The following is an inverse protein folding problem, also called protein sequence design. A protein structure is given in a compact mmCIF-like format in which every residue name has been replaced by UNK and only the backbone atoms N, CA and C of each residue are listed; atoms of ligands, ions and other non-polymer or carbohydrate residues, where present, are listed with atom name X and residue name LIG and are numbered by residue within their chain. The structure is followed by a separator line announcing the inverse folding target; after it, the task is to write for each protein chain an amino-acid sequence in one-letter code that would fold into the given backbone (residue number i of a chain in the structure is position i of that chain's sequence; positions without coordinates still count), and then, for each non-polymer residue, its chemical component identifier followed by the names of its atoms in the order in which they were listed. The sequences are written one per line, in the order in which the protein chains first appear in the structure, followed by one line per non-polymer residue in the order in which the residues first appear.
data_IF_390999782675
#
_entry.id   IF_390999782675
#
_cell.length_a   1.000
_cell.length_b   1.000
_cell.length_c   1.000
_cell.angle_alpha   90.00
_cell.angle_beta   90.00
_cell.angle_gamma   90.00
#
_symmetry.space_group_name_H-M   'P 1'
#
loop_
_entity.id
_entity.type
_entity.pdbx_description
1 polymer ?
#
# COMPACT_ATOMS: atom_id res chain seq x y z
N UNK A 1 7.08 -6.42 19.86
CA UNK A 1 6.46 -7.61 19.72
C UNK A 1 5.07 -7.81 20.67
N UNK A 2 5.52 -7.82 21.96
CA UNK A 2 3.93 -8.02 22.65
C UNK A 2 2.87 -6.79 22.68
N UNK A 3 2.99 -5.29 22.12
CA UNK A 3 1.59 -4.71 21.82
C UNK A 3 0.78 -5.28 20.64
N UNK A 4 1.46 -5.54 19.27
CA UNK A 4 1.48 -6.13 17.98
C UNK A 4 0.61 -7.27 18.36
N UNK A 5 0.82 -8.24 18.98
CA UNK A 5 0.37 -9.40 19.20
C UNK A 5 -1.00 -8.95 20.11
N UNK A 6 -1.01 -8.26 21.02
CA UNK A 6 -2.36 -8.19 21.31
C UNK A 6 -3.69 -7.43 20.63
N UNK A 7 -3.02 -6.83 19.94
CA UNK A 7 -3.57 -5.73 18.81
C UNK A 7 -4.09 -7.02 17.58
N UNK A 8 -4.06 -7.55 17.46
CA UNK A 8 -4.03 -8.77 16.94
C UNK A 8 -5.10 -9.62 17.48
N UNK A 9 -4.41 -10.09 18.08
CA UNK A 9 -5.28 -10.79 18.86
C UNK A 9 -6.83 -10.48 19.31
N UNK A 10 -6.72 -9.43 20.07
CA UNK A 10 -8.31 -8.22 20.16
C UNK A 10 -8.91 -8.17 18.56
N UNK A 11 -8.63 -7.81 17.72
CA UNK A 11 -9.04 -8.14 16.31
C UNK A 11 -9.94 -9.49 15.95
N UNK A 12 -8.91 -10.80 16.14
CA UNK A 12 -9.75 -12.25 16.15
C UNK A 12 -10.87 -11.96 17.08
N UNK A 13 -10.71 -11.59 18.11
CA UNK A 13 -11.46 -11.82 19.29
C UNK A 13 -12.90 -10.97 18.64
N UNK A 14 -12.42 -9.87 18.05
CA UNK A 14 -13.77 -9.38 17.53
C UNK A 14 -14.16 -9.51 16.25
N UNK A 15 -13.68 -11.13 15.72
CA UNK A 15 -13.97 -11.70 14.28
C UNK A 15 -13.80 -10.78 13.27
N UNK A 16 -12.71 -10.15 13.44
CA UNK A 16 -12.32 -9.17 12.28
C UNK A 16 -11.41 -10.68 11.21
N UNK A 17 -11.04 -10.57 10.30
CA UNK A 17 -10.16 -11.27 9.25
C UNK A 17 -9.38 -10.41 8.44
N UNK A 18 -9.33 -8.90 8.76
CA UNK A 18 -8.61 -8.05 7.67
C UNK A 18 -8.21 -6.74 8.52
N UNK A 19 -6.42 -6.41 8.22
CA UNK A 19 -6.66 -5.01 8.41
C UNK A 19 -5.58 -3.97 7.54
N UNK A 20 -6.01 -3.04 7.57
CA UNK A 20 -5.48 -1.65 6.35
C UNK A 20 -4.45 -1.37 6.94
N UNK A 21 -3.36 -1.54 6.06
CA UNK A 21 -2.15 -0.30 6.83
C UNK A 21 -1.88 0.59 6.34
N UNK A 22 -2.70 1.89 6.78
CA UNK A 22 -2.85 3.16 5.81
C UNK A 22 -1.71 3.88 5.79
N UNK A 23 -1.39 4.30 4.40
CA UNK A 23 -0.53 4.85 4.09
C UNK A 23 1.24 5.08 5.15
N UNK A 24 1.47 3.83 5.52
CA UNK A 24 2.88 3.67 5.81
C UNK A 24 3.02 2.03 6.09
N UNK A 25 4.00 2.00 6.59
CA UNK A 25 4.79 0.49 6.28
C UNK A 25 4.69 0.43 7.83
N UNK A 26 4.11 -1.03 8.50
CA UNK A 26 5.07 -1.26 10.22
C UNK A 26 6.16 -1.57 9.92
N UNK A 27 6.49 -2.44 11.37
CA UNK A 27 7.53 -2.74 11.78
C UNK A 27 7.56 -4.66 11.02
N UNK A 28 8.68 -5.18 10.64
CA UNK A 28 8.85 -6.38 10.39
C UNK A 28 7.59 -7.71 11.26
N UNK A 29 7.60 -7.22 12.63
CA UNK A 29 6.85 -7.98 13.51
C UNK A 29 5.62 -7.74 13.74
N UNK A 30 5.14 -7.45 12.54
CA UNK A 30 3.69 -7.06 12.69
C UNK A 30 3.29 -7.87 11.72
N UNK A 31 3.99 -8.01 10.50
CA UNK A 31 3.38 -8.65 9.23
C UNK A 31 3.57 -10.70 9.84
N UNK A 32 4.65 -10.68 10.13
CA UNK A 32 4.93 -11.80 11.00
C UNK A 32 4.28 -12.29 11.54
N UNK A 33 3.37 -11.25 12.51
CA UNK A 33 2.36 -12.29 13.61
C UNK A 33 0.99 -12.21 12.82
N UNK A 34 0.86 -10.96 11.54
CA UNK A 34 -0.56 -10.97 10.91
C UNK A 34 -0.69 -12.97 9.91
N UNK A 35 0.59 -13.21 9.62
CA UNK A 35 0.65 -14.43 9.27
C UNK A 35 0.44 -15.50 10.06
N UNK A 36 0.96 -15.55 11.13
CA UNK A 36 1.03 -16.48 12.76
C UNK A 36 -0.74 -16.06 12.99
N UNK A 37 -1.47 -15.23 13.00
CA UNK A 37 -2.51 -15.37 13.48
C UNK A 37 -3.67 -15.10 12.11
N UNK A 38 -3.33 -15.29 11.01
CA UNK A 38 -4.60 -15.73 9.89
C UNK A 38 -5.31 -14.42 9.55
N UNK A 39 -4.55 -13.02 9.74
CA UNK A 39 -4.91 -11.80 9.42
C UNK A 39 -4.46 -11.67 8.08
N UNK A 40 -5.62 -11.18 7.44
CA UNK A 40 -5.61 -10.68 6.37
C UNK A 40 -4.74 -9.07 5.98
N UNK A 41 -3.54 -8.76 5.43
CA UNK A 41 -3.17 -7.58 5.32
C UNK A 41 -3.53 -6.47 4.20
N UNK A 42 -4.08 -5.67 4.08
CA UNK A 42 -4.02 -4.46 2.78
C UNK A 42 -2.83 -3.25 3.10
N UNK A 43 -1.75 -3.32 2.38
CA UNK A 43 -0.79 -2.97 2.62
C UNK A 43 -0.97 -1.81 1.49
N UNK A 44 -0.81 -0.17 2.16
CA UNK A 44 -0.69 0.67 1.03
C UNK A 44 0.85 1.27 1.04
N UNK A 45 1.04 1.38 -0.26
CA UNK A 45 2.36 2.55 -0.38
C UNK A 45 2.14 3.65 0.26
N UNK A 46 3.27 4.45 0.74
CA UNK A 46 2.86 5.16 1.60
C UNK A 46 2.65 6.99 1.10
N UNK A 47 1.76 6.65 0.22
CA UNK A 47 1.78 8.22 -0.86
C UNK A 47 0.33 8.32 -0.59
N UNK A 48 -0.25 9.34 0.08
CA UNK A 48 -1.86 9.72 0.42
C UNK A 48 -2.19 11.11 -0.29
N UNK A 49 -2.70 11.42 -0.96
CA UNK A 49 -3.19 12.90 -1.39
C UNK A 49 -2.31 13.09 -2.85
N UNK A 50 -1.99 14.41 -2.65
CA UNK A 50 -1.60 15.61 -4.07
C UNK A 50 0.09 15.93 -3.69
N UNK A 51 1.06 15.49 -4.30
CA UNK A 51 2.04 15.07 -4.12
C UNK A 51 2.71 15.90 -5.54
N UNK A 52 4.56 16.88 -5.73
CA UNK A 52 4.26 17.08 -6.88
C UNK A 52 4.42 15.92 -7.85
N UNK A 53 4.47 16.40 -8.85
CA UNK A 53 4.50 16.13 -10.13
C UNK A 53 6.32 15.70 -10.76
N UNK A 54 7.02 16.23 -9.76
CA UNK A 54 8.35 16.34 -9.99
C UNK A 54 9.06 14.66 -10.50
N UNK A 55 9.87 14.74 -11.34
CA UNK A 55 10.11 13.62 -12.00
C UNK A 55 11.30 12.76 -11.36
N UNK A 56 11.80 13.38 -10.36
CA UNK A 56 12.43 13.22 -9.50
C UNK A 56 12.09 12.62 -8.35
N UNK A 57 11.10 12.85 -7.69
CA UNK A 57 10.02 12.42 -6.80
C UNK A 57 9.48 11.00 -7.38
N UNK A 58 8.60 11.29 -8.22
CA UNK A 58 8.11 9.99 -9.28
C UNK A 58 9.59 8.84 -9.18
N UNK A 59 10.26 9.26 -9.88
CA UNK A 59 11.75 7.63 -10.00
C UNK A 59 12.27 7.73 -8.33
N UNK A 60 12.13 8.40 -7.46
CA UNK A 60 12.27 7.65 -5.85
C UNK A 60 10.69 6.95 -5.60
N UNK A 61 9.76 7.48 -5.45
CA UNK A 61 8.26 6.75 -5.57
C UNK A 61 8.33 5.20 -5.56
N UNK A 62 9.06 4.98 -7.05
CA UNK A 62 9.30 3.65 -7.81
C UNK A 62 10.30 2.91 -7.59
N UNK A 63 11.29 3.54 -7.00
CA UNK A 63 12.04 2.68 -6.16
C UNK A 63 11.74 2.23 -4.78
N UNK A 64 11.38 3.22 -4.14
CA UNK A 64 10.57 2.60 -2.93
C UNK A 64 9.63 1.75 -2.92
N UNK A 65 8.59 1.92 -3.60
CA UNK A 65 7.84 0.62 -4.25
C UNK A 65 8.34 -0.45 -4.20
N UNK A 66 9.17 -0.72 -4.91
CA UNK A 66 10.54 -1.73 -5.44
C UNK A 66 10.48 -2.51 -4.48
N UNK A 67 11.28 -1.47 -3.16
CA UNK A 67 12.02 -1.63 -2.03
C UNK A 67 10.89 -2.37 -0.96
N UNK A 68 9.73 -1.71 -0.95
CA UNK A 68 8.81 -2.24 0.16
C UNK A 68 8.34 -3.46 -0.37
N UNK A 69 8.03 -3.74 -1.63
CA UNK A 69 7.45 -5.05 -2.13
C UNK A 69 8.48 -6.26 -2.24
N UNK A 70 10.03 -6.07 -2.07
CA UNK A 70 11.20 -7.13 -1.73
C UNK A 70 10.99 -6.95 -0.67
N UNK A 71 11.18 -6.45 0.42
CA UNK A 71 10.77 -6.43 1.50
C UNK A 71 9.56 -7.25 2.40
N UNK A 72 8.52 -6.92 1.70
CA UNK A 72 7.39 -7.58 2.48
C UNK A 72 6.90 -9.02 1.60
N UNK A 73 7.17 -8.61 -0.08
CA UNK A 73 6.50 -10.20 -0.50
C UNK A 73 6.65 -11.79 -0.17
N UNK A 74 7.33 -11.73 0.81
CA UNK A 74 7.21 -13.40 1.25
C UNK A 74 6.01 -13.49 2.80
N UNK A 75 5.76 -12.28 2.78
CA UNK A 75 4.63 -12.52 3.89
C UNK A 75 3.49 -12.80 3.22
N UNK A 76 2.39 -14.16 3.72
CA UNK A 76 1.75 -14.39 2.97
C UNK A 76 -0.04 -13.88 3.50
N UNK A 77 0.21 -13.14 4.96
CA UNK A 77 -0.75 -12.06 5.08
C UNK A 77 -1.31 -11.26 3.85
N UNK A 78 -0.29 -10.45 3.28
CA UNK A 78 -0.97 -9.50 2.39
C UNK A 78 -1.14 -9.78 1.20
N UNK A 79 -2.67 -9.70 1.31
CA UNK A 79 -3.36 -10.06 0.26
C UNK A 79 -3.81 -9.04 -0.54
N UNK A 80 -3.05 -7.62 -0.56
CA UNK A 80 -3.73 -6.23 -1.45
C UNK A 80 -2.57 -4.99 -1.26
N UNK A 81 -2.22 -4.86 -1.90
CA UNK A 81 -1.24 -4.29 -2.50
C UNK A 81 -2.20 -2.63 -2.83
N UNK A 82 -2.26 -1.77 -2.08
CA UNK A 82 -2.64 -0.11 -2.72
C UNK A 82 -1.43 0.56 -2.95
N UNK A 83 -1.09 1.07 -4.02
CA UNK A 83 -0.24 2.18 -4.41
C UNK A 83 -0.13 3.50 -4.32
N UNK A 84 -1.36 3.33 -3.72
CA UNK A 84 -1.66 5.41 -3.51
C UNK A 84 -3.61 5.59 -2.77
N UNK A 85 -3.26 6.09 -1.56
CA UNK A 85 -4.62 6.29 -0.90
C UNK A 85 -4.98 7.71 -1.68
N UNK A 86 -6.20 7.78 -1.81
CA UNK A 86 -7.16 9.02 -1.84
C UNK A 86 -6.67 10.18 -3.07
N UNK A 87 -5.62 9.05 -3.86
CA UNK A 87 -4.63 10.59 -5.33
C UNK A 87 -5.71 11.72 -5.50
N UNK A 88 -5.36 12.66 -5.73
CA UNK A 88 -6.26 13.38 -6.45
C UNK A 88 -6.72 13.01 -7.78
N UNK A 89 -7.01 12.44 -8.23
CA UNK A 89 -7.67 12.06 -9.96
C UNK A 89 -9.18 10.96 -9.33
N UNK A 90 -9.18 10.26 -7.98
CA UNK A 90 -9.79 9.39 -7.59
C UNK A 90 -10.78 10.55 -6.92
N UNK A 91 -10.49 11.49 -5.79
CA UNK A 91 -10.89 11.81 -4.58
C UNK A 91 -11.24 13.38 -4.61
N UNK A 92 -12.27 13.50 -5.64
CA UNK A 92 -13.16 14.91 -5.64
C UNK A 92 -13.21 15.32 -4.85
N UNK A 93 -13.52 15.20 -3.62
CA UNK A 93 -14.16 15.66 -2.11
C UNK A 93 -13.17 16.91 -1.89
N UNK A 94 -11.53 16.53 -2.70
CA UNK A 94 -10.75 17.35 -2.42
C UNK A 94 -10.95 18.68 -3.19
N UNK A 95 -11.82 19.05 -3.83
CA UNK A 95 -11.86 20.14 -4.90
C UNK A 95 -12.41 21.04 -3.92
N UNK A 96 -13.54 20.98 -3.03
CA UNK A 96 -13.72 21.51 -2.09
C UNK A 96 -13.02 21.98 -0.67
N UNK A 97 -11.93 21.08 -0.70
CA UNK A 97 -10.90 21.77 0.74
C UNK A 97 -9.30 22.23 0.22
N UNK A 98 -9.54 22.23 -1.36
CA UNK A 98 -7.71 22.98 -1.72
C UNK A 98 -8.23 23.80 -3.06
N UNK A 99 -7.83 25.09 -2.71
CA UNK A 99 -7.61 25.78 -3.81
C UNK A 99 -7.20 25.99 -4.95
N UNK A 100 -6.23 25.02 -5.11
CA UNK A 100 -5.39 24.92 -5.69
C UNK A 100 -5.66 23.11 -7.00
N UNK A 101 -6.64 22.75 -6.69
CA UNK A 101 -6.92 21.28 -6.82
C UNK A 101 -6.36 20.88 -8.53
N UNK A 102 -6.20 20.14 -8.82
CA UNK A 102 -5.91 19.31 -9.73
C UNK A 102 -5.96 18.06 -10.05
N UNK A 103 -7.37 17.65 -10.44
CA UNK A 103 -7.24 15.99 -10.51
C UNK A 103 -6.86 15.20 -11.37
N UNK A 104 -5.79 16.16 -12.48
CA UNK A 104 -4.61 14.94 -12.99
C UNK A 104 -3.78 14.86 -12.09
N UNK A 105 -3.12 15.41 -11.18
CA UNK A 105 -2.29 15.27 -10.18
C UNK A 105 -1.85 13.74 -10.08
N UNK A 106 -0.82 13.64 -10.23
CA UNK A 106 0.35 12.42 -10.13
C UNK A 106 -0.56 11.36 -10.46
N UNK A 107 -1.54 11.21 -11.19
CA UNK A 107 -2.15 10.52 -12.42
C UNK A 107 -1.11 9.44 -13.15
N UNK A 108 0.10 10.02 -13.48
CA UNK A 108 1.12 9.35 -14.28
C UNK A 108 2.43 8.99 -13.28
N UNK A 109 2.24 9.36 -12.31
CA UNK A 109 3.18 8.46 -10.87
C UNK A 109 2.67 7.16 -10.66
N UNK A 110 0.74 7.57 -10.44
CA UNK A 110 0.24 6.46 -10.22
C UNK A 110 0.37 4.92 -11.08
N UNK A 111 -0.05 5.68 -12.65
CA UNK A 111 0.26 4.89 -13.95
C UNK A 111 1.85 4.16 -13.30
N UNK A 112 2.60 4.71 -13.32
CA UNK A 112 4.09 4.08 -12.71
C UNK A 112 4.53 3.29 -12.43
N UNK A 113 3.88 3.88 -11.09
CA UNK A 113 3.73 2.82 -9.87
C UNK A 113 3.04 0.99 -10.37
N UNK A 114 1.55 1.37 -10.76
CA UNK A 114 1.20 0.57 -10.80
C UNK A 114 2.16 -0.73 -12.37
N UNK A 115 2.51 -0.10 -13.31
CA UNK A 115 3.02 -1.12 -14.46
C UNK A 115 4.30 -1.27 -13.66
N UNK A 116 5.07 -0.86 -12.83
CA UNK A 116 6.11 -1.21 -11.96
C UNK A 116 5.96 -2.62 -11.37
N UNK A 117 4.78 -2.19 -10.70
CA UNK A 117 4.11 -3.36 -9.62
C UNK A 117 3.71 -4.74 -10.39
N UNK A 118 3.06 -4.37 -11.43
CA UNK A 118 2.45 -5.70 -12.28
C UNK A 118 3.80 -6.42 -12.66
N UNK A 119 4.94 -5.40 -13.33
CA UNK A 119 6.30 -6.52 -13.43
C UNK A 119 6.72 -7.40 -12.29
N UNK A 120 6.73 -6.85 -11.33
CA UNK A 120 7.08 -6.85 -10.21
C UNK A 120 6.37 -8.75 -9.82
N UNK A 121 5.12 -8.80 -9.77
CA UNK A 121 4.22 -9.86 -9.48
C UNK A 121 5.08 -10.79 -10.68
N UNK A 122 4.93 -11.07 -11.68
CA UNK A 122 5.10 -11.25 -13.14
C UNK A 122 6.62 -12.07 -13.04
N UNK A 123 7.73 -11.23 -12.05
CA UNK A 123 9.10 -11.44 -11.68
C UNK A 123 9.06 -12.85 -10.81
N UNK A 124 8.50 -12.53 -9.80
CA UNK A 124 8.07 -13.41 -8.98
C UNK A 124 7.53 -14.82 -8.86
N UNK A 125 6.74 -15.17 -10.34
CA UNK A 125 6.22 -16.49 -10.64
C UNK A 125 5.01 -16.58 -10.02
N UNK A 126 4.27 -15.56 -9.59
CA UNK A 126 3.37 -16.07 -9.03
C UNK A 126 1.86 -15.25 -9.49
N UNK A 127 1.65 -15.31 -10.65
CA UNK A 127 0.77 -13.92 -11.30
C UNK A 127 -0.52 -13.42 -11.14
N UNK A 128 -0.93 -13.51 -10.08
CA UNK A 128 -2.13 -13.86 -9.16
C UNK A 128 -2.60 -13.02 -7.70
N UNK A 129 -0.68 -13.26 -7.38
CA UNK A 129 -0.68 -12.46 -5.71
C UNK A 129 -0.42 -11.30 -5.22
N UNK A 130 -0.76 -10.61 -6.31
CA UNK A 130 -0.54 -8.87 -5.80
C UNK A 130 -1.71 -8.69 -6.56
N UNK A 131 -2.86 -8.07 -5.64
CA UNK A 131 -4.29 -7.69 -6.08
C UNK A 131 -3.67 -6.01 -5.43
N UNK A 132 -3.76 -5.06 -6.85
CA UNK A 132 -3.43 -3.83 -7.04
C UNK A 132 -5.00 -3.06 -6.80
N UNK A 133 -4.71 -2.08 -6.07
CA UNK A 133 -5.82 -1.08 -6.13
C UNK A 133 -5.40 0.54 -5.69
#
# INVERSE_FOLDING_TARGET
RQRVDRVLDMMREANLNAVRVHAHVEPKEFYCSADRYGLLVWQDFPLQWGYTNDEEFSCRAVRQLEDMIELLYNHPSIAVWCIHNESPWDAPWMAERTRNYDSGQNLLLDRRLYYKALKLDEAIGNPESLHFQ
#
